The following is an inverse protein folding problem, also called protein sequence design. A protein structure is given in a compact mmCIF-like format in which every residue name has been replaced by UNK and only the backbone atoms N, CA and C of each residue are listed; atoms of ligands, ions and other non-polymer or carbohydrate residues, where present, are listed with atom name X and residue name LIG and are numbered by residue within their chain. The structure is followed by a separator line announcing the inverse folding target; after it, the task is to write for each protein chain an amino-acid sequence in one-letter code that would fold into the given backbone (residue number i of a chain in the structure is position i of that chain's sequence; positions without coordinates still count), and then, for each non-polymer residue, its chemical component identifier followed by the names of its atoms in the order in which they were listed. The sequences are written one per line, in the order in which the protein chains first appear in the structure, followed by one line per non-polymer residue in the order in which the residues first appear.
data_IF_569234795060
#
_entry.id   IF_569234795060
#
_cell.length_a   1.000
_cell.length_b   1.000
_cell.length_c   1.000
_cell.angle_alpha   90.00
_cell.angle_beta   90.00
_cell.angle_gamma   90.00
#
_symmetry.space_group_name_H-M   'P 1'
#
loop_
_entity.id
_entity.type
_entity.pdbx_description
1 polymer ?
#
# COMPACT_ATOMS: atom_id res chain seq x y z
N UNK A 1 0.06 -0.83 -1.00
CA UNK A 1 0.99 -0.44 -0.01
C UNK A 1 1.97 -1.20 1.69
N UNK A 2 1.01 -2.08 1.88
CA UNK A 2 1.71 -2.84 2.96
C UNK A 2 2.29 -4.16 2.69
N UNK A 3 1.73 -4.96 1.67
CA UNK A 3 2.18 -6.48 1.40
C UNK A 3 2.47 -6.00 -0.24
N UNK A 4 3.38 -7.19 -0.74
CA UNK A 4 3.56 -7.42 -1.97
C UNK A 4 3.30 -9.28 -2.37
N UNK A 5 2.12 -9.34 -3.47
CA UNK A 5 1.98 -10.91 -3.50
C UNK A 5 3.32 -11.34 -3.81
N UNK A 6 3.34 -12.78 -3.68
CA UNK A 6 4.31 -13.89 -3.55
C UNK A 6 5.40 -13.77 -2.02
N UNK A 7 4.87 -13.02 -1.40
CA UNK A 7 6.23 -12.79 -0.14
C UNK A 7 4.94 -12.79 0.62
N UNK A 8 4.85 -14.23 1.20
CA UNK A 8 3.77 -13.73 2.34
C UNK A 8 4.50 -13.51 3.74
N UNK A 9 3.97 -12.72 4.72
CA UNK A 9 4.54 -12.75 5.76
C UNK A 9 5.15 -10.93 5.74
N UNK A 10 5.48 -10.59 4.60
CA UNK A 10 6.70 -9.43 4.00
C UNK A 10 5.51 -8.23 4.22
N UNK A 11 5.88 -7.47 5.23
CA UNK A 11 5.12 -5.77 5.31
C UNK A 11 5.91 -4.68 4.90
N UNK A 12 5.84 -3.86 4.03
CA UNK A 12 6.71 -2.65 3.84
C UNK A 12 5.55 -1.72 4.62
N UNK A 13 6.57 -0.65 5.45
CA UNK A 13 5.91 0.26 5.94
C UNK A 13 6.87 1.30 4.96
N UNK A 14 5.52 2.89 4.67
CA UNK A 14 5.71 3.37 4.01
C UNK A 14 6.10 3.64 1.84
N UNK A 15 6.05 1.62 2.01
CA UNK A 15 6.15 1.56 0.32
C UNK A 15 5.61 1.71 -0.77
N UNK A 16 5.77 1.18 -2.37
CA UNK A 16 4.68 1.84 -2.97
C UNK A 16 3.20 1.59 -2.83
N UNK A 17 2.62 2.47 -3.56
CA UNK A 17 1.00 2.06 -3.46
C UNK A 17 0.53 2.85 -1.92
N UNK A 18 1.30 3.50 -0.73
CA UNK A 18 1.24 3.99 0.20
C UNK A 18 1.23 5.67 0.16
N UNK A 19 0.78 6.37 0.73
CA UNK A 19 0.60 8.13 0.67
C UNK A 19 2.54 8.44 0.79
N UNK A 20 3.02 7.80 1.71
CA UNK A 20 4.51 7.93 1.69
C UNK A 20 4.94 9.43 1.86
N UNK A 21 5.71 9.70 0.86
CA UNK A 21 6.48 11.24 0.95
C UNK A 21 5.31 12.38 0.34
N UNK A 22 4.46 11.91 0.11
CA UNK A 22 3.33 13.22 0.32
C UNK A 22 2.44 13.70 1.45
N UNK A 23 2.60 12.77 2.44
CA UNK A 23 2.26 13.16 3.81
C UNK A 23 3.27 13.12 4.46
N UNK A 24 3.19 13.35 5.96
CA UNK A 24 3.47 13.79 7.21
C UNK A 24 4.38 12.26 7.08
N UNK A 25 5.47 11.98 7.31
CA UNK A 25 6.04 10.51 7.10
C UNK A 25 6.09 9.83 8.80
N UNK A 26 6.19 10.63 9.52
CA UNK A 26 5.75 9.58 11.22
C UNK A 26 4.44 9.03 11.30
N UNK A 27 3.75 10.06 10.94
CA UNK A 27 2.13 9.64 10.79
C UNK A 27 1.68 8.83 9.59
N UNK A 28 2.07 8.71 8.99
CA UNK A 28 2.07 7.62 7.77
C UNK A 28 2.65 5.66 8.37
N UNK A 29 4.47 6.35 9.17
CA UNK A 29 4.71 5.13 9.59
C UNK A 29 4.11 4.84 11.04
N UNK A 30 3.46 5.67 11.32
CA UNK A 30 2.63 5.52 12.81
C UNK A 30 0.97 4.34 12.60
N UNK A 31 0.66 4.82 11.37
CA UNK A 31 -0.80 4.09 11.01
C UNK A 31 -0.41 2.88 10.40
N UNK A 32 0.22 2.74 9.38
CA UNK A 32 1.15 1.16 8.93
C UNK A 32 1.50 0.21 10.25
N UNK A 33 2.52 0.76 11.29
CA UNK A 33 3.11 0.01 12.53
C UNK A 33 1.76 -0.21 12.99
N UNK A 34 0.74 0.50 13.29
CA UNK A 34 -0.76 0.14 14.31
C UNK A 34 -1.32 -0.98 13.46
N UNK A 35 -1.55 -0.51 11.87
CA UNK A 35 -2.28 -1.54 11.12
C UNK A 35 -1.63 -2.91 11.07
N UNK A 36 -0.46 -3.04 11.04
CA UNK A 36 0.66 -4.46 11.12
C UNK A 36 0.55 -5.03 12.40
N UNK A 37 0.41 -4.27 13.79
CA UNK A 37 -0.12 -4.93 15.29
C UNK A 37 -1.07 -5.62 14.93
N UNK A 38 -2.22 -4.72 14.22
CA UNK A 38 -3.75 -5.39 14.44
C UNK A 38 -3.68 -6.50 14.21
N UNK A 39 -3.30 -6.55 12.93
CA UNK A 39 -3.16 -7.76 11.39
C UNK A 39 -2.72 -8.92 12.58
N UNK A 40 -1.01 -8.74 13.37
CA UNK A 40 -0.50 -9.88 13.66
C UNK A 40 -1.66 -10.50 15.06
N UNK A 41 -2.01 -9.13 15.74
CA UNK A 41 -2.90 -9.64 16.87
C UNK A 41 -4.12 -10.70 16.41
N UNK A 42 -4.84 -10.02 15.07
CA UNK A 42 -6.15 -10.68 14.53
C UNK A 42 -5.35 -12.13 14.01
N UNK A 43 -4.36 -12.03 13.46
CA UNK A 43 -3.96 -13.69 13.01
C UNK A 43 -3.26 -15.01 14.25
N UNK A 44 -2.72 -14.36 15.22
CA UNK A 44 -2.87 -14.92 16.89
C UNK A 44 -3.63 -15.38 17.61
N UNK A 45 -4.69 -14.19 17.50
CA UNK A 45 -6.40 -14.60 17.75
C UNK A 45 -6.77 -15.78 17.08
N UNK A 46 -6.97 -16.02 15.71
CA UNK A 46 -7.56 -17.09 14.90
C UNK A 46 -6.70 -18.18 14.29
N UNK A 47 -5.40 -18.47 14.88
CA UNK A 47 -4.46 -19.52 14.48
C UNK A 47 -3.77 -19.91 13.30
N UNK A 48 -4.10 -18.26 12.45
CA UNK A 48 -3.37 -18.14 11.42
C UNK A 48 -1.51 -17.49 11.42
N UNK A 49 -0.89 -18.64 10.58
CA UNK A 49 0.74 -18.40 10.70
C UNK A 49 0.95 -17.67 9.49
N UNK A 50 0.28 -17.51 8.91
CA UNK A 50 0.44 -16.70 6.92
C UNK A 50 -0.37 -16.10 6.72
N UNK A 51 -0.02 -14.40 6.23
CA UNK A 51 -0.89 -13.50 5.43
C UNK A 51 -0.39 -13.12 3.93
N UNK A 52 -1.33 -13.39 2.75
CA UNK A 52 -0.64 -12.69 1.98
C UNK A 52 -1.09 -11.86 1.22
N UNK A 53 -1.22 -10.77 0.36
CA UNK A 53 -1.58 -9.86 -0.61
C UNK A 53 -2.14 -10.77 -1.62
N UNK A 54 -3.30 -10.49 -1.77
CA UNK A 54 -3.90 -11.50 -3.33
C UNK A 54 -3.47 -10.23 -4.55
N UNK A 55 -3.23 -11.63 -5.53
CA UNK A 55 -2.23 -10.32 -6.29
C UNK A 55 -3.50 -9.65 -7.86
N UNK A 56 -4.74 -10.26 -7.81
CA UNK A 56 -5.92 -9.70 -8.15
C UNK A 56 -6.26 -8.24 -7.24
N UNK A 57 -6.26 -8.48 -6.26
CA UNK A 57 -6.34 -7.23 -5.46
C UNK A 57 -5.07 -6.05 -5.22
N UNK A 58 -4.05 -6.58 -5.39
CA UNK A 58 -3.05 -5.70 -5.48
C UNK A 58 -2.79 -5.04 -6.92
N UNK A 59 -3.05 -5.84 -8.13
CA UNK A 59 -3.20 -5.36 -9.34
C UNK A 59 -4.34 -3.75 -9.10
N UNK A 60 -5.36 -4.49 -8.82
CA UNK A 60 -6.69 -3.31 -8.83
C UNK A 60 -6.02 -2.10 -7.42
N UNK A 61 -5.38 -1.99 -6.89
CA UNK A 61 -5.10 -1.42 -6.32
C UNK A 61 -3.56 -0.49 -6.85
N UNK A 62 -2.95 -0.74 -7.59
CA UNK A 62 -1.73 -0.16 -8.14
C UNK A 62 -2.72 0.05 -9.31
N UNK A 63 -3.76 -0.04 -9.69
CA UNK A 63 -4.78 0.70 -11.05
C UNK A 63 -5.35 2.01 -10.32
N UNK A 64 -5.77 1.90 -9.06
CA UNK A 64 -6.14 3.05 -8.36
C UNK A 64 -5.32 4.41 -8.18
N UNK A 65 -4.42 3.19 -7.73
CA UNK A 65 -3.12 4.91 -7.35
C UNK A 65 -2.58 5.62 -8.64
N UNK A 66 -2.54 4.96 -9.20
CA UNK A 66 -2.36 5.28 -10.68
C UNK A 66 -3.40 6.32 -11.29
N UNK A 67 -4.80 6.16 -11.26
CA UNK A 67 -6.28 6.77 -11.60
C UNK A 67 -5.70 8.02 -10.49
N UNK A 68 -5.98 7.92 -9.17
CA UNK A 68 -5.79 8.90 -8.48
C UNK A 68 -4.70 10.26 -9.14
N UNK A 69 -3.45 9.42 -8.89
CA UNK A 69 -2.49 10.67 -9.53
C UNK A 69 -2.35 11.19 -10.67
N UNK A 70 -3.33 10.47 -11.90
CA UNK A 70 -3.46 11.30 -13.16
C UNK A 70 -4.46 11.88 -12.58
N UNK A 71 -4.82 12.54 -11.69
CA UNK A 71 -6.10 13.48 -11.47
C UNK A 71 -4.97 15.00 -11.12
N UNK A 72 -4.18 14.47 -10.75
CA UNK A 72 -2.67 15.66 -10.69
C UNK A 72 -1.68 16.11 -11.71
N UNK A 73 -0.51 16.76 -11.33
CA UNK A 73 0.16 17.50 -12.38
C UNK A 73 1.75 16.29 -12.02
N UNK A 74 1.39 15.19 -10.82
CA UNK A 74 2.85 14.58 -10.56
C UNK A 74 3.15 13.71 -11.37
N UNK A 75 2.25 12.92 -12.36
CA UNK A 75 2.63 12.59 -13.38
C UNK A 75 3.39 12.69 -14.32
N UNK A 76 3.08 13.99 -14.46
CA UNK A 76 3.80 14.97 -15.79
C UNK A 76 5.01 15.02 -15.86
N UNK A 77 5.92 15.29 -14.61
CA UNK A 77 6.88 15.51 -14.45
C UNK A 77 8.06 14.42 -14.98
N UNK A 78 8.97 14.71 -15.89
CA UNK A 78 9.70 14.32 -16.93
C UNK A 78 10.89 13.29 -16.24
N UNK A 79 11.40 13.44 -14.85
CA UNK A 79 12.32 12.84 -14.54
C UNK A 79 12.07 12.92 -13.20
N UNK A 80 10.92 12.39 -12.45
CA UNK A 80 10.75 12.13 -11.46
C UNK A 80 10.92 10.73 -10.71
N UNK A 81 11.92 10.28 -9.84
CA UNK A 81 12.12 9.13 -9.22
C UNK A 81 10.54 8.57 -8.69
N UNK A 82 9.31 8.66 -8.13
CA UNK A 82 8.36 8.72 -8.18
C UNK A 82 7.52 7.74 -9.12
N UNK A 83 8.11 7.92 -10.38
CA UNK A 83 7.41 7.29 -11.55
C UNK A 83 8.99 5.93 -11.86
N UNK A 84 10.03 6.24 -11.38
CA UNK A 84 10.92 5.06 -12.01
C UNK A 84 11.40 5.69 -13.20
N UNK A 85 11.57 6.63 -13.25
CA UNK A 85 12.04 7.33 -14.70
C UNK A 85 13.74 7.66 -14.55
N UNK A 86 13.50 7.74 -12.97
CA UNK A 86 15.52 7.13 -12.98
C UNK A 86 16.45 6.46 -13.52
N UNK A 87 15.43 5.64 -13.71
CA UNK A 87 16.10 3.90 -13.88
C UNK A 87 15.51 3.59 -15.73
N UNK A 88 16.72 3.64 -16.27
CA UNK A 88 16.53 3.30 -17.89
C UNK A 88 15.83 2.29 -18.33
N UNK A 89 14.70 2.05 -19.45
CA UNK A 89 14.17 1.01 -19.80
C UNK A 89 12.72 0.58 -18.25
N UNK A 90 12.99 1.35 -17.25
CA UNK A 90 12.02 0.77 -16.02
C UNK A 90 10.61 1.16 -16.98
N UNK A 91 9.31 0.62 -16.68
CA UNK A 91 8.02 1.13 -16.76
C UNK A 91 7.79 2.44 -15.90
N UNK A 92 7.10 3.61 -16.53
CA UNK A 92 6.81 4.71 -16.18
C UNK A 92 5.48 4.34 -15.40
N UNK A 93 5.87 4.08 -13.74
CA UNK A 93 4.42 4.00 -12.90
C UNK A 93 4.36 5.37 -11.52
N UNK A 94 3.78 5.35 -11.89
CA UNK A 94 3.68 6.62 -10.19
C UNK A 94 3.37 5.57 -8.90
N UNK A 95 4.53 5.91 -7.89
CA UNK A 95 4.73 4.87 -6.89
C UNK A 95 3.58 5.25 -5.53
N UNK A 96 3.76 6.58 -5.25
CA UNK A 96 2.93 6.98 -4.02
C UNK A 96 1.48 7.11 -4.30
N UNK A 97 0.77 6.73 -3.20
CA UNK A 97 -0.24 7.09 -3.52
C UNK A 97 -0.99 9.29 -3.19
N UNK A 98 -1.71 9.62 -4.16
CA UNK A 98 -1.34 10.73 -3.91
C UNK A 98 -3.17 11.32 -3.43
N UNK A 99 -3.77 9.98 -2.74
CA UNK A 99 -4.97 10.33 -2.17
C UNK A 99 -5.38 10.92 -0.94
N UNK A 100 -4.17 11.17 -0.16
CA UNK A 100 -3.37 11.83 1.40
C UNK A 100 -4.03 10.45 1.93
N UNK A 101 -3.61 11.01 3.50
CA UNK A 101 -3.30 9.88 4.70
C UNK A 101 -4.96 9.51 4.91
N UNK A 102 -5.35 10.43 4.94
CA UNK A 102 -6.84 10.03 5.42
C UNK A 102 -7.67 9.50 4.83
N UNK A 103 -7.88 9.06 3.70
CA UNK A 103 -8.64 8.61 2.66
C UNK A 103 -7.73 6.98 2.73
N UNK A 104 -6.56 6.90 3.10
CA UNK A 104 -5.74 6.21 2.55
C UNK A 104 -6.10 5.11 4.01
N UNK A 105 -5.90 5.63 5.34
CA UNK A 105 -6.11 4.95 6.68
C UNK A 105 -7.46 4.89 6.52
N UNK A 106 -8.50 5.39 6.16
CA UNK A 106 -10.03 4.87 6.09
C UNK A 106 -10.19 3.36 5.08
N UNK A 107 -9.74 3.11 4.19
CA UNK A 107 -9.52 2.43 3.12
C UNK A 107 -8.68 1.07 3.86
N UNK A 108 -7.34 1.36 5.02
CA UNK A 108 -7.12 0.29 5.74
C UNK A 108 -7.89 -0.34 6.87
N UNK A 109 -8.87 0.65 7.64
CA UNK A 109 -9.79 0.06 8.49
C UNK A 109 -10.65 -0.37 8.51
N UNK A 110 -11.04 0.00 7.12
CA UNK A 110 -12.11 -1.38 6.20
C UNK A 110 -11.72 -2.63 5.51
N UNK A 111 -10.68 -2.67 5.51
CA UNK A 111 -9.92 -4.54 5.45
C UNK A 111 -9.49 -4.46 6.87
N UNK A 112 -9.01 -3.77 7.97
CA UNK A 112 -9.43 -4.29 9.44
C UNK A 112 -11.23 -5.22 9.67
N UNK A 113 -11.95 -4.32 9.35
CA UNK A 113 -13.08 -4.46 9.30
C UNK A 113 -13.73 -5.42 9.61
N UNK A 114 -13.14 -6.04 7.74
CA UNK A 114 -13.43 -6.99 7.10
C UNK A 114 -12.72 -7.98 7.28
N UNK A 115 -11.98 -8.59 8.82
CA UNK A 115 -11.50 -9.86 9.05
C UNK A 115 -10.25 -10.13 7.87
N UNK A 116 -9.78 -8.66 7.59
CA UNK A 116 -8.63 -8.95 6.70
C UNK A 116 -9.03 -10.28 5.40
N UNK A 117 -10.27 -10.30 5.08
CA UNK A 117 -10.49 -11.15 3.74
C UNK A 117 -10.15 -11.00 2.47
N UNK A 118 -9.34 -9.33 2.32
CA UNK A 118 -8.76 -8.96 1.12
C UNK A 118 -7.08 -9.73 1.15
N UNK A 119 -7.00 -10.56 2.09
CA UNK A 119 -5.62 -11.15 2.29
C UNK A 119 -6.03 -12.77 2.01
N UNK A 120 -4.82 -13.68 1.71
CA UNK A 120 -4.86 -15.56 1.76
C UNK A 120 -4.72 -15.50 2.98
N UNK A 121 -5.06 -15.87 4.06
CA UNK A 121 -4.87 -16.19 5.32
C UNK A 121 -4.67 -17.52 5.33
N UNK A 122 -3.73 -18.25 6.32
CA UNK A 122 -2.88 -19.43 6.46
C UNK A 122 -2.82 -19.72 8.03
#
# INVERSE_FOLDING_TARGET
GLQIPGFPNLFTITGPGSPSVLTNMPMAIEQHVEWIRDCISFMTKKEYTTIEARSNLAKKWGQEVNRVANKTLLPTVKHSWYLGANIPGKPRVFMPYAGGLPRYSKICDEVKKNNFEDFILA
#
